data_IF_331879221799
#
_entry.id   IF_331879221799
#
_cell.length_a   1.000
_cell.length_b   1.000
_cell.length_c   1.000
_cell.angle_alpha   90.00
_cell.angle_beta   90.00
_cell.angle_gamma   90.00
#
_symmetry.space_group_name_H-M   'P 1'
#
loop_
_entity.id
_entity.type
_entity.pdbx_description
1 polymer ?
#
# COMPACT_ATOMS: atom_id res chain seq x y z
N UNK A 1 36.45 13.96 -1.54
CA UNK A 1 35.37 14.68 -1.45
C UNK A 1 33.95 13.85 -1.13
N UNK A 2 33.45 14.04 0.11
CA UNK A 2 32.30 13.18 0.57
C UNK A 2 31.69 14.10 -0.05
N UNK A 3 30.12 14.13 -1.24
CA UNK A 3 29.29 14.77 -1.67
C UNK A 3 28.17 14.23 -0.83
N UNK A 4 27.62 15.42 -0.42
CA UNK A 4 26.45 15.34 0.73
C UNK A 4 25.25 14.67 -0.29
N UNK A 5 24.62 13.69 0.64
CA UNK A 5 23.42 12.72 0.19
C UNK A 5 22.55 13.84 -0.70
N UNK A 6 22.53 14.87 -0.08
CA UNK A 6 20.88 15.75 -0.39
C UNK A 6 21.36 16.22 -1.55
N UNK A 7 22.49 16.49 -2.27
CA UNK A 7 22.89 16.95 -3.09
C UNK A 7 22.08 16.37 -4.40
N UNK A 8 22.64 15.06 -3.99
CA UNK A 8 22.53 13.81 -5.03
C UNK A 8 21.03 13.49 -4.94
N UNK A 9 20.14 13.78 -3.86
CA UNK A 9 18.58 13.27 -3.90
C UNK A 9 17.71 14.59 -4.41
N UNK A 10 18.13 15.70 -4.67
CA UNK A 10 17.49 16.87 -5.11
C UNK A 10 17.44 16.07 -6.65
N UNK A 11 18.30 16.09 -7.06
CA UNK A 11 18.44 15.42 -8.64
C UNK A 11 17.20 14.41 -9.36
N UNK A 12 16.95 13.33 -8.10
CA UNK A 12 16.24 12.41 -8.29
C UNK A 12 14.79 13.08 -8.30
N UNK A 13 13.94 12.30 -9.11
CA UNK A 13 12.88 12.92 -9.41
C UNK A 13 11.71 12.66 -8.18
N UNK A 14 11.57 12.20 -7.25
CA UNK A 14 11.39 11.81 -5.72
C UNK A 14 10.16 11.07 -6.20
N UNK A 15 10.15 10.52 -6.65
CA UNK A 15 8.78 9.47 -7.07
C UNK A 15 8.33 8.65 -6.01
N UNK A 16 9.30 7.89 -5.58
CA UNK A 16 9.16 7.02 -4.47
C UNK A 16 8.74 5.55 -5.12
N UNK A 17 9.08 5.35 -6.40
CA UNK A 17 8.18 3.96 -7.46
C UNK A 17 9.08 2.58 -6.70
N UNK A 18 10.32 2.49 -6.03
CA UNK A 18 11.58 1.63 -5.81
C UNK A 18 12.08 0.95 -7.02
N UNK A 19 11.79 1.27 -8.19
CA UNK A 19 12.15 0.14 -9.69
C UNK A 19 13.94 0.29 -9.99
N UNK A 20 14.05 1.28 -9.17
CA UNK A 20 16.03 1.29 -8.40
C UNK A 20 16.34 0.26 -7.98
N UNK A 21 15.44 -0.62 -7.57
CA UNK A 21 15.25 -1.63 -6.32
C UNK A 21 15.78 -0.73 -4.96
N UNK A 22 15.81 0.35 -4.46
CA UNK A 22 15.81 0.75 -3.32
C UNK A 22 14.42 1.30 -2.60
N UNK A 23 14.21 1.72 -1.59
CA UNK A 23 13.04 1.58 -1.00
C UNK A 23 12.35 3.12 -1.02
N UNK A 24 13.20 3.95 -1.82
CA UNK A 24 12.99 5.42 -2.31
C UNK A 24 14.02 6.23 -2.67
N UNK A 25 13.94 7.21 -3.39
CA UNK A 25 14.86 7.96 -3.79
C UNK A 25 15.57 8.63 -2.22
N UNK A 26 15.82 8.81 -1.57
CA UNK A 26 16.90 9.12 -0.47
C UNK A 26 17.75 7.84 -0.52
N UNK A 27 17.42 6.49 0.31
CA UNK A 27 18.37 5.37 0.09
C UNK A 27 19.08 5.04 -1.15
N UNK A 28 18.49 5.74 -2.47
CA UNK A 28 19.37 4.87 -3.41
C UNK A 28 20.66 6.49 -3.76
N UNK A 29 20.26 7.57 -3.09
CA UNK A 29 20.78 8.75 -2.90
C UNK A 29 22.52 9.00 -2.18
N UNK A 30 21.67 7.60 -1.03
CA UNK A 30 22.76 7.10 0.24
C UNK A 30 23.82 6.63 -0.69
N UNK A 31 23.24 5.63 -1.03
CA UNK A 31 24.35 4.20 -1.89
C UNK A 31 24.71 4.68 -3.04
N UNK A 32 24.22 5.93 -3.64
CA UNK A 32 25.15 6.70 -4.70
C UNK A 32 26.43 7.63 -3.84
N UNK A 33 26.10 7.94 -2.73
CA UNK A 33 26.77 8.68 -2.47
C UNK A 33 28.34 7.57 -1.89
N UNK A 34 27.81 6.29 -0.87
CA UNK A 34 28.81 5.62 -0.66
C UNK A 34 29.17 4.77 -1.66
N UNK A 35 29.12 4.99 -3.49
CA UNK A 35 29.94 4.47 -4.59
C UNK A 35 29.02 3.01 -4.23
N UNK A 36 28.33 2.64 -3.41
CA UNK A 36 27.56 1.07 -3.45
C UNK A 36 26.92 0.92 -4.58
N UNK A 37 26.33 1.88 -5.45
CA UNK A 37 25.09 2.03 -6.50
C UNK A 37 25.65 2.32 -7.75
N UNK A 38 25.33 2.01 -9.37
CA UNK A 38 25.26 2.51 -10.32
C UNK A 38 24.43 3.99 -10.62
N UNK A 39 24.74 4.45 -11.39
CA UNK A 39 24.14 6.17 -11.81
C UNK A 39 22.82 5.80 -12.58
N UNK A 40 22.87 4.61 -13.08
CA UNK A 40 22.00 4.62 -14.10
C UNK A 40 20.65 3.83 -14.25
N UNK A 41 20.08 3.61 -12.54
CA UNK A 41 18.92 3.01 -12.10
C UNK A 41 17.95 3.75 -12.12
N UNK A 42 18.04 5.06 -11.98
CA UNK A 42 16.63 6.02 -11.79
C UNK A 42 15.80 5.89 -13.10
N UNK A 43 15.24 4.95 -13.75
CA UNK A 43 14.12 4.52 -14.64
C UNK A 43 13.46 6.21 -14.79
N UNK A 44 12.43 6.62 -14.24
CA UNK A 44 11.40 7.15 -13.91
C UNK A 44 12.40 8.87 -14.02
N UNK A 45 13.36 9.33 -13.70
CA UNK A 45 14.47 10.04 -14.05
C UNK A 45 15.08 10.13 -15.60
N UNK A 46 15.22 9.22 -15.88
CA UNK A 46 15.69 9.09 -17.21
C UNK A 46 16.95 9.55 -17.63
N UNK A 47 17.55 10.13 -18.63
CA UNK A 47 18.91 10.02 -18.85
C UNK A 47 19.21 11.41 -18.54
N UNK A 48 18.86 12.22 -18.31
CA UNK A 48 18.85 13.26 -17.51
C UNK A 48 19.36 13.73 -16.12
N UNK A 49 18.63 12.92 -15.50
CA UNK A 49 18.74 12.66 -14.04
C UNK A 49 20.60 11.82 -13.92
N UNK A 50 20.84 10.62 -14.49
CA UNK A 50 21.66 10.06 -14.45
C UNK A 50 22.96 10.45 -14.62
N UNK A 51 23.31 11.41 -16.20
CA UNK A 51 24.25 12.26 -16.25
C UNK A 51 24.21 13.27 -15.19
N UNK A 52 23.40 14.35 -14.95
CA UNK A 52 23.58 14.73 -13.71
C UNK A 52 24.29 14.68 -12.19
N UNK A 53 23.84 12.97 -12.16
CA UNK A 53 24.46 12.23 -10.89
C UNK A 53 25.58 12.07 -11.43
N UNK A 54 25.83 11.14 -12.40
CA UNK A 54 27.17 10.72 -13.17
C UNK A 54 28.13 12.02 -12.85
N UNK A 55 27.87 13.38 -13.03
CA UNK A 55 28.25 14.80 -13.29
C UNK A 55 28.71 15.01 -12.01
N UNK A 56 28.06 15.04 -11.07
CA UNK A 56 28.14 15.62 -9.54
C UNK A 56 29.28 14.78 -8.98
N UNK A 57 28.47 13.44 -8.69
CA UNK A 57 29.94 12.22 -8.71
C UNK A 57 31.22 12.09 -9.05
N UNK A 58 31.32 12.59 -10.10
CA UNK A 58 32.57 12.70 -11.26
C UNK A 58 32.66 11.37 -11.53
N UNK A 59 31.31 10.34 -11.83
CA UNK A 59 31.96 9.02 -12.43
C UNK A 59 31.36 8.99 -14.06
N UNK A 60 31.68 8.21 -14.77
CA UNK A 60 31.53 7.93 -16.27
C UNK A 60 29.65 7.65 -16.21
N UNK A 61 29.39 8.24 -17.72
CA UNK A 61 28.23 8.01 -18.20
C UNK A 61 27.82 6.68 -18.11
N UNK A 62 26.76 6.19 -18.01
CA UNK A 62 26.09 5.15 -18.07
C UNK A 62 25.10 4.36 -18.93
N UNK A 63 24.56 3.81 -20.11
CA UNK A 63 23.17 3.70 -20.19
C UNK A 63 22.37 3.34 -19.81
N UNK A 64 21.05 4.02 -19.63
CA UNK A 64 20.26 3.00 -18.62
C UNK A 64 19.69 2.14 -18.46
N UNK A 65 19.57 1.44 -17.05
CA UNK A 65 19.51 -0.04 -16.81
C UNK A 65 18.28 -0.31 -17.12
N UNK A 66 16.79 0.60 -17.10
CA UNK A 66 15.53 0.77 -17.34
C UNK A 66 15.61 1.76 -18.19
N UNK A 67 14.32 1.52 -19.38
CA UNK A 67 13.61 3.18 -19.89
C UNK A 67 12.10 3.19 -19.70
N UNK A 68 11.26 4.12 -19.07
CA UNK A 68 9.82 3.92 -18.77
C UNK A 68 9.33 4.90 -19.49
N UNK A 69 8.34 4.86 -19.67
CA UNK A 69 7.13 6.25 -20.44
C UNK A 69 6.70 6.22 -18.80
N UNK A 70 6.33 7.92 -19.29
CA UNK A 70 5.58 8.85 -17.92
C UNK A 70 4.12 8.23 -18.49
N UNK A 71 3.35 7.90 -17.12
CA UNK A 71 2.18 7.07 -17.26
C UNK A 71 1.59 7.78 -15.87
N UNK A 72 0.10 7.74 -15.72
CA UNK A 72 -0.82 8.37 -14.37
C UNK A 72 -1.46 6.84 -14.22
N UNK A 73 -1.46 6.84 -13.44
CA UNK A 73 -2.67 5.56 -12.46
C UNK A 73 -3.69 6.19 -13.16
N UNK A 74 -4.61 5.58 -13.20
CA UNK A 74 -6.10 5.54 -13.56
C UNK A 74 -7.08 4.22 -13.00
N UNK A 75 -8.22 4.76 -12.21
CA UNK A 75 -8.81 3.86 -11.52
C UNK A 75 -10.47 3.50 -12.27
N UNK A 76 -10.66 2.17 -12.98
CA UNK A 76 -11.93 1.80 -13.30
C UNK A 76 -12.74 2.16 -12.20
N UNK A 77 -13.74 2.96 -11.97
CA UNK A 77 -14.67 2.93 -11.16
C UNK A 77 -15.80 2.03 -10.90
N UNK A 78 -15.75 1.72 -12.26
CA UNK A 78 -17.22 0.73 -11.92
C UNK A 78 -16.74 -0.87 -11.31
N UNK A 79 -15.22 -0.76 -11.57
CA UNK A 79 -14.57 -2.33 -11.46
C UNK A 79 -14.37 -2.06 -9.76
N UNK A 80 -14.24 -0.72 -8.72
CA UNK A 80 -13.60 -0.56 -7.54
C UNK A 80 -14.44 -0.73 -6.60
N UNK A 81 -14.03 -1.65 -5.98
CA UNK A 81 -14.95 -2.16 -4.92
C UNK A 81 -14.98 -1.34 -3.20
N UNK A 82 -14.15 -0.43 -3.59
CA UNK A 82 -13.54 0.39 -2.37
C UNK A 82 -12.59 0.08 -1.24
N UNK A 83 -12.02 -1.08 -1.21
CA UNK A 83 -10.71 -1.92 -0.58
C UNK A 83 -9.93 -0.89 0.17
N UNK A 84 -9.37 0.27 -0.61
CA UNK A 84 -8.72 1.13 0.27
C UNK A 84 -7.31 0.80 0.40
N UNK A 85 -6.96 0.18 -0.73
CA UNK A 85 -5.76 -0.56 -1.00
C UNK A 85 -4.71 -0.05 -0.98
N UNK A 86 -4.92 1.00 -2.54
CA UNK A 86 -4.74 1.85 -3.14
C UNK A 86 -4.35 2.80 -2.91
N UNK A 87 -5.22 3.31 -1.65
CA UNK A 87 -4.56 4.85 -1.01
C UNK A 87 -3.70 4.40 0.22
N UNK A 88 -4.04 3.23 0.42
CA UNK A 88 -2.79 3.07 1.73
C UNK A 88 -1.19 2.91 1.11
N UNK A 89 -0.94 2.94 -0.13
CA UNK A 89 -0.16 2.17 -1.03
C UNK A 89 0.29 3.64 -1.56
N UNK A 90 -0.28 4.23 -1.82
CA UNK A 90 -0.24 5.93 -2.44
C UNK A 90 0.66 6.83 -1.88
N UNK A 91 1.92 6.87 -1.92
CA UNK A 91 3.21 7.47 -1.14
C UNK A 91 3.14 9.17 -1.31
N UNK A 92 1.94 9.36 -2.17
CA UNK A 92 1.91 10.78 -1.72
C UNK A 92 0.94 11.18 -1.88
N UNK A 93 -0.33 10.65 -1.45
CA UNK A 93 -1.93 11.05 -1.55
C UNK A 93 -2.66 11.27 -2.52
N UNK A 94 -2.41 10.66 -4.05
CA UNK A 94 -2.72 11.03 -4.80
C UNK A 94 -4.53 10.22 -5.27
N UNK A 95 -4.60 9.31 -4.30
CA UNK A 95 -5.81 8.95 -4.74
C UNK A 95 -7.29 9.46 -3.86
N UNK A 96 -7.92 9.70 -4.13
CA UNK A 96 -9.64 9.96 -3.15
C UNK A 96 -10.04 8.84 -3.01
N UNK A 97 -11.38 9.10 -1.83
CA UNK A 97 -12.17 7.53 -1.89
C UNK A 97 -12.70 7.54 -0.64
N UNK A 98 -13.02 6.59 -0.17
CA UNK A 98 -13.38 5.80 1.41
C UNK A 98 -13.35 4.66 1.11
N UNK A 99 -13.68 3.97 2.35
CA UNK A 99 -14.02 2.51 2.40
C UNK A 99 -15.79 2.41 1.70
N UNK A 100 -15.11 1.56 1.06
CA UNK A 100 -16.99 0.67 0.36
C UNK A 100 -17.02 1.59 -0.79
N UNK A 101 -16.65 2.74 -0.80
CA UNK A 101 -16.69 3.49 -1.87
C UNK A 101 -16.08 4.21 -3.42
N UNK A 102 -16.11 4.18 -4.50
CA UNK A 102 -15.42 4.31 -5.64
C UNK A 102 -14.51 5.08 -5.25
N UNK A 103 -12.87 4.60 -5.81
CA UNK A 103 -11.58 5.76 -5.71
C UNK A 103 -11.41 6.30 -6.95
N UNK A 104 -10.72 7.29 -7.10
CA UNK A 104 -10.58 7.89 -8.20
C UNK A 104 -9.15 8.24 -8.22
N UNK A 105 -8.03 8.76 -9.73
CA UNK A 105 -7.19 9.22 -9.42
C UNK A 105 -6.77 10.81 -9.37
N UNK A 106 -5.86 11.48 -8.65
CA UNK A 106 -6.02 13.47 -8.56
C UNK A 106 -5.00 12.63 -10.01
N UNK A 107 -4.98 13.19 -10.92
CA UNK A 107 -4.04 12.61 -12.21
C UNK A 107 -2.57 13.42 -12.05
N UNK A 108 -3.21 15.03 -11.61
CA UNK A 108 -2.24 16.29 -11.43
C UNK A 108 -1.21 15.80 -10.42
N UNK A 109 -1.58 15.05 -9.34
CA UNK A 109 -0.84 14.99 -8.14
C UNK A 109 -0.16 13.29 -8.08
N UNK A 110 -0.74 12.75 -8.84
CA UNK A 110 -0.09 11.43 -9.31
C UNK A 110 1.53 11.63 -9.74
N UNK A 111 2.57 10.71 -9.13
CA UNK A 111 4.03 11.00 -9.42
C UNK A 111 4.02 9.61 -10.99
N UNK A 112 3.00 8.63 -10.68
CA UNK A 112 3.69 7.96 -11.86
C UNK A 112 4.16 6.57 -11.08
N UNK A 113 4.67 6.66 -9.89
CA UNK A 113 5.01 5.49 -9.08
C UNK A 113 4.73 4.34 -9.29
N UNK A 114 3.22 3.97 -9.54
CA UNK A 114 2.64 2.56 -10.21
C UNK A 114 2.74 1.49 -8.87
N UNK A 115 2.79 2.11 -7.45
CA UNK A 115 2.89 1.41 -6.75
C UNK A 115 1.38 0.93 -5.91
N UNK A 116 0.40 1.42 -6.17
CA UNK A 116 -1.22 1.48 -6.33
C UNK A 116 -1.62 0.12 -7.10
N UNK A 117 -0.93 -0.29 -8.09
CA UNK A 117 -1.27 -1.82 -9.07
C UNK A 117 -1.20 -2.89 -8.15
N UNK A 118 -0.15 -3.25 -7.88
CA UNK A 118 -0.10 -5.06 -7.24
C UNK A 118 -1.12 -4.91 -6.13
N UNK A 119 -0.75 -4.21 -5.28
CA UNK A 119 -2.58 -4.31 -3.90
C UNK A 119 -3.80 -4.02 -4.14
N UNK A 120 -3.97 -4.23 -5.66
CA UNK A 120 -5.69 -3.77 -6.25
C UNK A 120 -6.01 -5.39 -6.08
N UNK A 121 -6.65 -5.58 -5.18
CA UNK A 121 -7.13 -7.07 -5.34
C UNK A 121 -8.08 -7.79 -6.36
N UNK A 122 -8.73 -6.49 -6.88
CA UNK A 122 -9.76 -6.25 -8.41
C UNK A 122 -9.29 -6.13 -9.57
N UNK A 123 -8.01 -5.51 -9.59
CA UNK A 123 -7.06 -5.48 -10.85
C UNK A 123 -7.84 -4.24 -11.86
N UNK A 124 -8.55 -2.74 -10.93
CA UNK A 124 -8.83 -2.23 -11.54
C UNK A 124 -8.08 -0.60 -11.82
N UNK A 125 -6.84 -0.73 -11.68
CA UNK A 125 -5.73 0.36 -11.83
C UNK A 125 -4.91 -0.13 -13.26
N UNK A 126 -4.87 0.94 -13.93
CA UNK A 126 -4.16 0.87 -15.33
C UNK A 126 -3.19 2.13 -15.06
N UNK A 127 -2.07 2.14 -15.72
CA UNK A 127 -0.88 3.10 -15.97
C UNK A 127 -1.08 3.69 -17.47
N UNK A 128 -1.71 5.02 -17.36
CA UNK A 128 -1.99 5.58 -18.87
C UNK A 128 -0.96 6.46 -19.41
N UNK A 129 -0.07 5.88 -20.25
CA UNK A 129 0.24 6.97 -20.54
C UNK A 129 0.12 8.87 -20.72
N UNK A 130 1.47 9.18 -20.64
CA UNK A 130 0.88 10.93 -20.71
C UNK A 130 1.75 11.93 -21.26
N UNK A 131 1.48 12.45 -22.24
CA UNK A 131 2.60 13.41 -23.02
C UNK A 131 3.30 15.06 -22.14
N UNK A 132 3.09 14.70 -20.83
CA UNK A 132 3.23 15.54 -19.69
C UNK A 132 4.99 15.90 -19.71
N UNK A 133 6.12 16.34 -19.75
CA UNK A 133 7.49 16.05 -19.48
C UNK A 133 8.08 15.75 -18.06
N UNK A 134 6.88 16.16 -16.99
CA UNK A 134 7.20 15.90 -15.29
C UNK A 134 6.06 15.32 -14.86
N UNK A 135 6.21 14.25 -14.07
CA UNK A 135 4.87 14.06 -13.15
C UNK A 135 5.43 14.09 -11.64
N UNK A 136 4.66 14.25 -10.71
CA UNK A 136 2.88 14.81 -10.55
C UNK A 136 3.30 15.92 -11.97
N UNK A 137 1.99 17.01 -12.09
CA UNK A 137 1.94 18.02 -13.03
C UNK A 137 1.59 19.47 -12.06
N UNK A 138 1.40 18.66 -11.14
CA UNK A 138 0.98 20.09 -9.80
C UNK A 138 1.99 20.67 -9.05
N UNK A 139 2.66 21.85 -9.09
CA UNK A 139 3.46 22.51 -9.09
C UNK A 139 3.28 23.74 -7.30
N UNK A 140 1.71 23.49 -6.87
CA UNK A 140 2.05 24.52 -5.61
C UNK A 140 2.78 24.12 -4.43
N UNK A 141 3.55 23.37 -4.17
CA UNK A 141 4.69 23.26 -3.40
C UNK A 141 5.91 23.18 -3.56
N UNK A 142 6.36 23.83 -4.68
CA UNK A 142 7.46 24.12 -5.23
C UNK A 142 7.76 25.39 -4.96
N UNK A 143 9.37 25.85 -4.71
CA UNK A 143 9.91 27.21 -5.04
C UNK A 143 10.51 27.03 -6.61
N UNK A 144 11.15 26.03 -6.61
CA UNK A 144 11.74 25.84 -8.43
C UNK A 144 11.12 26.84 -9.55
N UNK A 145 11.89 27.54 -9.95
CA UNK A 145 11.42 27.90 -11.38
C UNK A 145 11.62 26.58 -12.22
N UNK A 146 12.74 25.60 -12.68
CA UNK A 146 12.80 24.99 -13.35
C UNK A 146 11.75 23.52 -13.10
N UNK A 147 11.07 23.30 -14.29
CA UNK A 147 9.85 22.62 -14.26
C UNK A 147 10.40 21.11 -14.04
N UNK A 148 11.63 20.67 -14.08
CA UNK A 148 11.67 19.22 -13.39
C UNK A 148 12.40 19.29 -11.79
N UNK A 149 12.97 20.18 -11.60
CA UNK A 149 13.04 20.42 -10.17
C UNK A 149 11.72 20.61 -9.50
N UNK A 150 10.67 21.61 -10.01
CA UNK A 150 9.45 22.41 -9.31
C UNK A 150 8.51 21.05 -9.30
N UNK A 151 8.51 20.02 -10.45
CA UNK A 151 7.59 18.49 -10.11
C UNK A 151 8.40 17.56 -9.10
N UNK A 152 9.76 17.86 -9.19
CA UNK A 152 10.42 16.59 -7.88
C UNK A 152 10.33 17.22 -6.03
N UNK A 153 10.59 18.61 -6.12
CA UNK A 153 9.90 19.05 -5.03
C UNK A 153 8.42 19.51 -4.29
N UNK A 154 7.78 19.15 -5.22
CA UNK A 154 6.08 18.93 -5.07
C UNK A 154 6.02 17.66 -4.79
N UNK A 155 6.36 16.54 -5.11
CA UNK A 155 6.51 15.15 -5.48
C UNK A 155 6.95 14.38 -3.68
N UNK A 156 7.88 15.50 -3.52
CA UNK A 156 9.18 15.35 -2.10
C UNK A 156 8.03 15.55 -1.27
N UNK A 157 7.62 17.02 -0.90
CA UNK A 157 6.56 17.64 -0.20
C UNK A 157 5.45 16.95 0.42
N UNK A 158 5.06 16.45 -0.53
CA UNK A 158 3.43 15.74 -0.73
C UNK A 158 4.10 14.36 -0.08
N UNK A 159 4.71 13.39 -0.43
CA UNK A 159 5.60 12.52 0.52
C UNK A 159 5.80 12.54 1.79
N UNK A 160 6.79 13.43 2.48
CA UNK A 160 7.00 13.88 3.32
C UNK A 160 5.62 13.93 4.65
N UNK A 161 4.91 15.08 3.73
CA UNK A 161 2.98 15.14 4.09
C UNK A 161 2.90 13.77 4.50
N UNK A 162 2.67 12.82 3.93
CA UNK A 162 1.92 11.86 3.97
C UNK A 162 2.65 11.01 4.58
N UNK A 163 3.53 11.19 4.65
CA UNK A 163 5.05 9.89 5.92
C UNK A 163 4.70 10.76 7.28
N UNK A 164 4.85 12.44 7.32
CA UNK A 164 4.35 12.63 8.83
C UNK A 164 2.96 12.54 9.53
N UNK A 165 1.73 12.20 8.35
CA UNK A 165 0.59 11.88 9.01
C UNK A 165 1.02 10.83 9.81
N UNK A 166 1.29 9.85 8.38
CA UNK A 166 1.42 8.05 9.15
C UNK A 166 1.79 7.66 10.29
N UNK A 167 3.01 8.47 10.07
CA UNK A 167 3.82 8.32 11.60
C UNK A 167 2.86 8.98 12.98
N UNK A 168 2.04 10.05 12.50
CA UNK A 168 1.43 10.44 13.72
C UNK A 168 0.49 9.33 14.38
N UNK A 169 -0.13 9.24 13.10
CA UNK A 169 -1.68 8.21 12.96
C UNK A 169 -1.40 6.82 13.93
N UNK A 170 -0.19 6.21 13.35
CA UNK A 170 1.00 5.05 14.36
C UNK A 170 0.99 5.45 15.48
N UNK A 171 1.86 6.21 15.47
CA UNK A 171 1.85 6.75 16.94
C UNK A 171 0.24 6.84 18.17
N UNK A 172 -0.14 7.68 17.75
CA UNK A 172 -1.37 7.95 18.39
C UNK A 172 -2.23 6.36 18.71
N UNK A 173 -2.22 5.36 17.39
CA UNK A 173 -3.09 4.05 17.66
C UNK A 173 -2.35 3.54 18.64
N UNK A 174 -0.58 3.26 18.87
CA UNK A 174 -0.04 2.41 19.41
C UNK A 174 -0.14 3.06 21.33
N UNK A 175 -0.33 4.24 21.02
CA UNK A 175 -0.72 4.94 22.95
C UNK A 175 -1.78 4.20 23.32
N UNK A 176 -2.92 4.49 22.21
CA UNK A 176 -4.24 3.67 22.95
C UNK A 176 -4.11 2.45 22.95
N UNK A 177 -3.34 1.74 22.29
CA UNK A 177 -3.48 0.11 22.55
C UNK A 177 -2.85 -0.21 23.73
N UNK A 178 -1.48 0.63 23.99
CA UNK A 178 -0.27 0.65 25.36
C UNK A 178 -1.58 0.89 26.46
N UNK A 179 -2.87 1.69 26.41
CA UNK A 179 -3.22 1.92 27.42
C UNK A 179 -4.54 0.74 27.79
N UNK A 180 -5.17 0.52 26.43
CA UNK A 180 -5.88 -0.19 26.93
C UNK A 180 -5.63 -1.43 27.60
N UNK A 181 -4.05 -1.96 27.26
CA UNK A 181 -3.34 -2.80 27.57
C UNK A 181 -3.04 -3.23 29.08
N UNK A 182 -2.34 -1.65 29.53
CA UNK A 182 -2.70 -0.83 30.74
C UNK A 182 -4.02 -1.45 31.60
N UNK A 183 -4.49 -1.10 31.25
CA UNK A 183 -6.41 -0.80 32.28
C UNK A 183 -7.02 -2.92 31.69
N UNK A 184 -6.11 -3.04 30.80
CA UNK A 184 -6.63 -4.81 31.32
C UNK A 184 -5.94 -5.53 32.24
N UNK A 185 -4.80 -5.01 32.43
CA UNK A 185 -3.71 -6.02 33.11
C UNK A 185 -4.00 -5.24 34.73
N UNK A 186 -4.25 -3.89 34.72
CA UNK A 186 -5.08 -3.37 36.27
C UNK A 186 -5.93 -4.20 36.43
N UNK A 187 -6.75 -4.69 35.64
CA UNK A 187 -8.21 -5.12 36.02
C UNK A 187 -8.15 -6.88 36.19
N UNK A 188 -7.26 -7.16 35.58
CA UNK A 188 -6.74 -8.47 35.84
C UNK A 188 -5.97 -8.60 37.04
N UNK A 189 -5.24 -7.43 37.47
CA UNK A 189 -4.59 -7.67 38.87
C UNK A 189 -5.38 -7.44 40.08
N UNK A 190 -6.48 -6.68 39.99
CA UNK A 190 -7.51 -6.17 41.06
C UNK A 190 -8.43 -7.40 40.96
N UNK A 191 -8.57 -8.21 39.38
CA UNK A 191 -9.56 -9.36 40.02
C UNK A 191 -8.87 -10.63 40.33
N UNK A 192 -7.35 -11.06 40.59
CA UNK A 192 -6.41 -11.54 41.00
C UNK A 192 -6.75 -11.30 42.76
N UNK A 193 -6.36 -10.00 42.73
CA UNK A 193 -6.11 -9.96 44.56
C UNK A 193 -7.57 -10.11 44.94
N UNK A 194 -8.84 -9.67 44.29
CA UNK A 194 -9.89 -10.40 44.89
C UNK A 194 -10.26 -11.89 44.71
N UNK A 195 -9.83 -12.39 43.85
CA UNK A 195 -10.09 -14.07 44.11
C UNK A 195 -9.20 -14.35 45.01
N UNK A 196 -8.06 -14.53 45.24
CA UNK A 196 -6.97 -14.14 46.45
C UNK A 196 -7.89 -13.99 47.88
N UNK A 197 -8.25 -13.31 47.89
CA UNK A 197 -8.99 -12.69 49.39
C UNK A 197 -10.85 -13.27 49.24
N UNK A 198 -11.00 -13.86 48.20
CA UNK A 198 -12.28 -14.72 47.98
C UNK A 198 -12.14 -15.95 48.73
N UNK A 199 -10.65 -16.40 48.42
CA UNK A 199 -10.29 -18.01 48.55
C UNK A 199 -10.71 -18.48 49.45
N UNK A 200 -10.84 -17.57 50.85
CA UNK A 200 -11.15 -17.86 52.42
C UNK A 200 -12.15 -17.73 52.71
N UNK A 201 -13.53 -18.40 52.18
CA UNK A 201 -14.90 -18.31 52.56
C UNK A 201 -15.41 -19.55 52.05
N UNK A 202 -16.33 -20.37 52.13
CA UNK A 202 -17.11 -21.49 52.27
C UNK A 202 -17.78 -21.67 50.88
N UNK A 203 -18.08 -22.41 50.17
CA UNK A 203 -18.84 -22.90 48.58
C UNK A 203 -20.40 -22.24 49.22
N UNK A 204 -20.66 -21.13 48.48
CA UNK A 204 -22.22 -21.04 48.46
C UNK A 204 -22.93 -21.13 46.97
N UNK A 205 -24.12 -21.14 46.62
CA UNK A 205 -24.45 -21.69 45.53
C UNK A 205 -24.69 -20.59 44.61
N UNK A 206 -24.40 -19.09 45.18
CA UNK A 206 -24.66 -17.90 43.85
C UNK A 206 -23.17 -18.03 43.33
N UNK A 207 -21.83 -19.08 43.59
CA UNK A 207 -20.92 -18.83 42.80
C UNK A 207 -21.46 -19.49 41.67
N UNK A 208 -22.40 -20.51 41.27
CA UNK A 208 -22.78 -21.02 39.94
C UNK A 208 -23.43 -20.00 38.99
N UNK A 209 -23.99 -18.97 39.66
CA UNK A 209 -24.22 -18.06 38.75
C UNK A 209 -23.46 -16.75 38.22
N UNK A 210 -22.48 -16.83 39.31
CA UNK A 210 -21.21 -16.07 38.86
C UNK A 210 -20.67 -16.21 37.82
N UNK A 211 -20.06 -17.73 37.76
CA UNK A 211 -19.41 -18.26 36.68
C UNK A 211 -20.27 -18.45 35.58
N UNK A 212 -21.65 -18.70 35.46
CA UNK A 212 -22.53 -18.69 34.59
C UNK A 212 -22.30 -17.24 33.46
N UNK A 213 -22.52 -15.94 34.50
CA UNK A 213 -22.23 -14.77 34.11
C UNK A 213 -20.81 -14.35 33.27
N UNK A 214 -19.98 -14.75 34.07
CA UNK A 214 -18.20 -14.42 33.73
C UNK A 214 -18.19 -15.58 31.99
N UNK A 215 -18.93 -16.41 32.34
CA UNK A 215 -18.70 -17.33 30.78
C UNK A 215 -19.69 -16.90 29.63
N UNK A 216 -20.83 -16.55 30.01
CA UNK A 216 -21.55 -15.42 28.80
C UNK A 216 -20.80 -14.16 28.84
N UNK A 217 -20.20 -13.43 29.58
CA UNK A 217 -19.32 -12.23 29.01
C UNK A 217 -18.22 -12.48 28.34
N UNK A 218 -17.17 -13.39 28.36
CA UNK A 218 -16.14 -14.30 27.66
C UNK A 218 -16.75 -14.69 26.44
N UNK A 219 -17.99 -15.04 26.41
CA UNK A 219 -18.74 -15.18 25.33
C UNK A 219 -18.96 -14.05 24.19
N UNK A 220 -19.67 -12.85 24.59
CA UNK A 220 -19.81 -11.87 24.15
C UNK A 220 -18.53 -10.78 23.61
N UNK A 221 -17.73 -11.41 24.60
CA UNK A 221 -16.25 -10.62 24.42
C UNK A 221 -15.80 -10.91 23.13
N UNK A 222 -15.79 -12.52 22.46
CA UNK A 222 -15.48 -12.92 21.60
C UNK A 222 -16.11 -12.46 20.40
N UNK A 223 -17.56 -12.47 20.61
CA UNK A 223 -18.60 -12.12 19.32
C UNK A 223 -17.95 -10.33 18.81
N UNK A 224 -17.43 -9.96 19.97
CA UNK A 224 -16.90 -8.08 19.98
C UNK A 224 -15.77 -8.40 19.76
N UNK A 225 -14.80 -9.38 19.35
CA UNK A 225 -13.57 -9.36 19.43
C UNK A 225 -13.39 -9.27 17.61
N UNK A 226 -12.30 -8.35 17.63
CA UNK A 226 -12.01 -7.98 16.30
C UNK A 226 -11.47 -8.80 15.12
N UNK A 227 -11.28 -10.20 15.70
CA UNK A 227 -11.15 -11.25 14.72
C UNK A 227 -12.19 -11.79 13.78
N UNK A 228 -13.40 -11.75 14.21
CA UNK A 228 -14.48 -12.21 13.27
C UNK A 228 -14.84 -11.28 12.38
N UNK A 229 -14.55 -9.82 12.38
CA UNK A 229 -14.82 -8.68 11.70
C UNK A 229 -13.72 -8.11 10.74
N UNK A 230 -11.89 -9.02 10.83
CA UNK A 230 -11.46 -9.36 10.00
C UNK A 230 -11.49 -10.20 9.16
N UNK A 231 -12.01 -11.45 9.69
CA UNK A 231 -12.04 -12.40 8.68
C UNK A 231 -13.72 -12.45 7.94
N UNK A 232 -14.81 -11.61 7.83
CA UNK A 232 -15.81 -11.39 7.31
C UNK A 232 -15.02 -10.87 6.19
N UNK A 233 -14.24 -9.73 6.70
CA UNK A 233 -13.65 -8.66 5.60
C UNK A 233 -12.98 -9.05 4.56
N UNK A 234 -11.82 -10.69 5.01
CA UNK A 234 -11.07 -11.35 4.51
C UNK A 234 -11.48 -11.87 3.24
N UNK A 235 -12.76 -12.26 3.78
CA UNK A 235 -14.23 -13.20 2.69
C UNK A 235 -14.73 -12.38 1.14
N UNK A 236 -14.79 -11.05 2.14
CA UNK A 236 -14.96 -9.94 0.97
C UNK A 236 -14.08 -10.09 0.47
N UNK A 237 -12.82 -9.96 0.60
CA UNK A 237 -11.77 -9.56 -0.61
C UNK A 237 -11.45 -10.27 -0.90
N UNK A 238 -11.50 -11.95 -0.76
CA UNK A 238 -11.24 -13.15 -1.40
C UNK A 238 -12.11 -13.43 -2.88
N UNK A 239 -13.70 -13.17 -2.09
CA UNK A 239 -14.50 -13.25 -3.10
C UNK A 239 -14.38 -12.22 -4.39
N UNK A 240 -13.86 -11.27 -4.07
CA UNK A 240 -14.01 -10.08 -4.98
C UNK A 240 -12.62 -10.36 -6.01
N UNK A 241 -11.63 -10.86 -4.99
CA UNK A 241 -10.32 -11.28 -6.13
C UNK A 241 -10.60 -12.68 -6.86
N UNK A 242 -11.36 -13.51 -6.67
CA UNK A 242 -11.82 -15.09 -7.70
C UNK A 242 -12.32 -13.94 -8.69
N UNK A 243 -13.49 -12.82 -8.66
CA UNK A 243 -14.42 -12.16 -9.44
C UNK A 243 -13.20 -11.80 -10.48
N UNK A 244 -12.37 -11.05 -10.03
CA UNK A 244 -11.35 -9.94 -10.76
C UNK A 244 -10.23 -11.50 -11.48
N UNK A 245 -9.93 -12.06 -11.22
CA UNK A 245 -8.83 -13.15 -11.79
C UNK A 245 -9.84 -13.50 -13.13
N UNK A 246 -11.40 -14.02 -12.84
CA UNK A 246 -12.01 -14.36 -13.80
C UNK A 246 -12.14 -12.97 -15.02
N UNK A 247 -12.29 -11.75 -14.63
CA UNK A 247 -12.44 -10.81 -15.43
C UNK A 247 -11.26 -10.82 -15.91
N UNK A 248 -9.86 -10.76 -15.45
CA UNK A 248 -8.74 -10.72 -16.16
C UNK A 248 -8.83 -11.44 -16.97
N UNK A 249 -8.95 -12.91 -17.42
CA UNK A 249 -8.88 -14.26 -17.49
C UNK A 249 -9.62 -14.18 -19.10
N UNK A 250 -10.80 -13.31 -18.92
CA UNK A 250 -11.76 -13.25 -20.35
C UNK A 250 -11.18 -12.34 -20.76
N UNK A 251 -10.80 -10.68 -20.08
CA UNK A 251 -10.14 -9.85 -21.01
C UNK A 251 -8.77 -10.65 -21.89
N UNK A 252 -7.94 -11.18 -21.28
CA UNK A 252 -6.65 -11.45 -21.95
C UNK A 252 -7.10 -12.69 -22.99
N UNK A 253 -8.33 -13.20 -22.59
CA UNK A 253 -8.71 -14.31 -24.08
C UNK A 253 -8.87 -13.87 -24.73
N UNK A 254 -8.97 -12.07 -25.00
CA UNK A 254 -10.06 -11.22 -26.04
C UNK A 254 -8.45 -10.61 -26.52
N UNK A 255 -7.87 -10.11 -25.48
CA UNK A 255 -7.07 -9.07 -26.06
C UNK A 255 -5.43 -9.39 -25.59
N UNK A 256 -5.29 -10.41 -25.00
CA UNK A 256 -3.64 -10.83 -24.62
C UNK A 256 -2.89 -11.37 -26.13
N UNK A 257 -1.91 -11.29 -25.63
CA UNK A 257 -0.97 -11.79 -26.63
C UNK A 257 -0.96 -13.14 -26.27
N UNK A 258 -0.43 -14.21 -27.65
CA UNK A 258 -0.57 -15.67 -27.72
C UNK A 258 -0.59 -16.78 -26.21
N UNK A 259 0.64 -16.11 -25.73
CA UNK A 259 0.73 -16.81 -24.39
C UNK A 259 -0.17 -16.50 -23.31
N UNK A 260 -0.58 -15.37 -23.11
CA UNK A 260 -1.67 -15.21 -22.31
C UNK A 260 -3.32 -15.27 -22.75
N UNK A 261 -3.68 -15.34 -23.88
CA UNK A 261 -4.74 -16.36 -24.70
C UNK A 261 -4.66 -17.41 -24.12
N UNK A 262 -3.53 -18.32 -24.07
CA UNK A 262 -3.20 -19.67 -24.08
C UNK A 262 -3.85 -19.89 -22.33
N UNK A 263 -3.22 -19.13 -21.79
CA UNK A 263 -3.16 -19.57 -20.46
C UNK A 263 -4.47 -18.78 -19.92
N UNK A 264 -5.07 -17.98 -20.57
CA UNK A 264 -6.68 -17.49 -19.93
C UNK A 264 -7.95 -18.72 -20.88
N UNK A 265 -7.39 -18.90 -21.37
CA UNK A 265 -8.66 -19.86 -21.93
C UNK A 265 -8.43 -21.00 -21.23
N UNK A 266 -7.25 -21.58 -20.53
CA UNK A 266 -7.08 -23.09 -19.96
C UNK A 266 -7.78 -22.82 -18.40
N UNK A 267 -7.55 -21.48 -17.99
CA UNK A 267 -8.43 -20.99 -16.56
C UNK A 267 -9.72 -20.89 -16.79
N UNK A 268 -10.14 -20.49 -17.78
CA UNK A 268 -11.17 -20.35 -17.77
C UNK A 268 -12.54 -21.54 -17.75
N UNK A 269 -11.27 -23.06 -18.78
CA UNK A 269 -11.99 -23.85 -18.69
C UNK A 269 -12.26 -24.93 -17.69
N UNK A 270 -10.92 -24.54 -16.53
CA UNK A 270 -10.84 -25.00 -15.28
C UNK A 270 -11.99 -24.12 -14.27
N UNK A 271 -12.54 -23.12 -14.62
CA UNK A 271 -13.84 -22.53 -13.73
C UNK A 271 -14.37 -22.61 -14.21
N UNK A 272 -15.26 -22.85 -14.79
CA UNK A 272 -16.41 -23.59 -15.65
C UNK A 272 -16.22 -24.96 -15.28
N UNK A 273 -15.60 -25.85 -15.63
CA UNK A 273 -15.23 -26.83 -14.41
C UNK A 273 -15.91 -27.46 -13.08
N UNK A 274 -14.90 -26.11 -12.68
CA UNK A 274 -15.35 -26.21 -10.92
C UNK A 274 -16.65 -25.73 -10.62
N UNK A 275 -17.08 -24.75 -11.09
CA UNK A 275 -18.38 -24.32 -11.40
C UNK A 275 -19.28 -25.29 -12.00
N UNK A 276 -19.13 -26.19 -12.85
CA UNK A 276 -20.29 -27.51 -12.98
C UNK A 276 -20.55 -28.62 -11.86
N UNK A 277 -19.25 -28.84 -11.28
CA UNK A 277 -19.21 -29.91 -10.35
C UNK A 277 -19.73 -29.28 -9.12
N UNK A 278 -19.47 -27.95 -8.62
CA UNK A 278 -20.05 -27.47 -7.31
C UNK A 278 -21.65 -27.51 -7.68
N UNK A 279 -22.49 -27.53 -9.19
CA UNK A 279 -24.05 -27.09 -9.46
C UNK A 279 -24.08 -28.75 -9.29
N UNK A 280 -23.14 -29.81 -9.31
CA UNK A 280 -23.91 -31.19 -9.31
C UNK A 280 -23.93 -31.95 -7.68
N UNK A 281 -23.13 -31.12 -6.97
CA UNK A 281 -22.80 -31.36 -5.85
C UNK A 281 -24.04 -30.75 -4.63
N UNK A 282 -24.68 -30.37 -5.21
CA UNK A 282 -25.98 -28.82 -4.73
C UNK A 282 -27.12 -29.64 -5.06
#
# INVERSE_FOLDING_TARGET
>A
MTIPIQSISRLLPQTQCRECGYEGCLPYARALSAGEAPVNLCAPGGETVMKDIADLLGKPYLAPAKTQIKAVALIDEAVCIGCTACIRACPVDAIMGASKLMHTVISDECTGCGLCVAPCPVDCIDMVPVSQPFLPSARRFSTSAEPRFAAAEHAQSRFERHTARKQRDDAERKALLAQREAAVKAKQAAQAQAQIAATSAAFNPMDLIAKAMAKAQSQQDKLVSSDNREDFKARQIEEAKERAELRRAQRDAKYGNEAEKAAAIEFLRRYKAAQEAVKEAR
#
